data_IF_977298600419
#
_entry.id   IF_977298600419
#
_cell.length_a   1.000
_cell.length_b   1.000
_cell.length_c   1.000
_cell.angle_alpha   90.00
_cell.angle_beta   90.00
_cell.angle_gamma   90.00
#
_symmetry.space_group_name_H-M   'P 1'
#
loop_
_entity.id
_entity.type
_entity.pdbx_description
1 polymer ?
#
# COMPACT_ATOMS: atom_id res chain seq x y z
N UNK A 1 7.28 35.63 31.42
CA UNK A 1 8.16 33.83 30.81
C UNK A 1 6.49 33.25 30.90
N UNK A 2 5.16 33.52 31.53
CA UNK A 2 3.61 32.84 31.51
C UNK A 2 3.22 33.01 29.82
N UNK A 3 3.40 33.97 29.60
CA UNK A 3 2.63 34.59 28.51
C UNK A 3 3.41 33.82 26.96
N UNK A 4 4.56 33.77 26.95
CA UNK A 4 5.38 33.06 25.93
C UNK A 4 4.66 31.62 25.73
N UNK A 5 4.62 31.20 26.84
CA UNK A 5 3.97 29.04 26.88
C UNK A 5 2.52 29.40 26.97
N UNK A 6 1.51 30.44 26.64
CA UNK A 6 0.11 30.22 26.44
C UNK A 6 0.06 30.48 24.91
N UNK A 7 1.29 30.90 24.10
CA UNK A 7 0.92 31.54 22.42
C UNK A 7 1.58 30.20 22.14
N UNK A 8 2.66 29.44 22.59
CA UNK A 8 3.03 28.54 22.05
C UNK A 8 2.65 26.85 22.05
N UNK A 9 1.12 26.71 22.82
CA UNK A 9 0.60 25.52 23.21
C UNK A 9 -0.30 24.95 22.41
N UNK A 10 -1.15 25.93 21.49
CA UNK A 10 -2.10 25.14 20.59
C UNK A 10 -1.36 24.67 19.26
N UNK A 11 0.44 25.38 19.18
CA UNK A 11 1.02 24.86 18.21
C UNK A 11 1.41 23.54 17.91
N UNK A 12 1.88 23.72 19.75
CA UNK A 12 2.26 22.02 20.27
C UNK A 12 1.01 21.25 20.08
N UNK A 13 -0.10 21.42 20.53
CA UNK A 13 -1.36 20.52 20.45
C UNK A 13 -1.70 20.01 19.00
N UNK A 14 -1.50 21.54 18.15
CA UNK A 14 -1.49 20.86 16.29
C UNK A 14 -0.80 19.62 15.80
N UNK A 15 1.03 19.97 16.84
CA UNK A 15 1.48 19.24 15.89
C UNK A 15 1.48 17.56 16.54
N UNK A 16 0.77 17.77 17.70
CA UNK A 16 0.80 15.64 18.19
C UNK A 16 -0.21 15.60 17.83
N UNK A 17 -1.53 16.37 17.55
CA UNK A 17 -2.95 15.97 16.57
C UNK A 17 -2.32 15.05 15.54
N UNK A 18 -1.92 15.99 14.59
CA UNK A 18 -1.08 15.73 13.14
C UNK A 18 -0.41 14.17 13.36
N UNK A 19 0.57 14.18 14.79
CA UNK A 19 1.10 12.89 15.44
C UNK A 19 -0.39 11.52 15.18
N UNK A 20 -1.27 12.02 15.96
CA UNK A 20 -2.08 11.46 16.18
C UNK A 20 -2.85 11.04 14.81
N UNK A 21 -3.49 11.54 13.83
CA UNK A 21 -3.79 10.85 12.83
C UNK A 21 -2.87 9.69 12.48
N UNK A 22 -3.44 8.43 12.84
CA UNK A 22 -2.88 7.36 12.58
C UNK A 22 -3.81 6.82 11.33
N UNK A 23 -2.83 6.05 10.30
CA UNK A 23 -2.58 6.36 8.82
C UNK A 23 -4.75 6.06 8.18
N UNK A 24 -4.48 6.18 6.91
CA UNK A 24 -5.35 5.87 6.00
C UNK A 24 -6.14 4.43 6.25
N UNK A 25 -7.62 4.36 6.52
CA UNK A 25 -8.33 3.12 6.54
C UNK A 25 -7.61 2.07 5.25
N UNK A 26 -6.71 0.53 5.82
CA UNK A 26 -6.55 -0.25 4.93
C UNK A 26 -7.92 -1.03 4.55
N UNK A 27 -8.17 -0.84 3.54
CA UNK A 27 -9.73 -1.46 2.74
C UNK A 27 -9.39 -2.25 1.84
N UNK A 28 -9.29 -3.64 1.66
CA UNK A 28 -9.12 -4.51 0.63
C UNK A 28 -10.60 -4.87 -0.32
N UNK A 29 -10.78 -4.06 -1.33
CA UNK A 29 -11.82 -4.48 -2.67
C UNK A 29 -11.05 -6.01 -3.33
N UNK A 30 -12.32 -6.60 -3.00
CA UNK A 30 -12.18 -8.01 -4.01
C UNK A 30 -13.14 -8.21 -5.28
N UNK A 31 -12.90 -8.72 -5.86
CA UNK A 31 -14.21 -9.52 -6.99
C UNK A 31 -15.18 -10.37 -6.11
N UNK A 32 -16.15 -10.33 -7.02
CA UNK A 32 -16.97 -11.49 -6.48
C UNK A 32 -16.67 -12.96 -6.65
N UNK A 33 -16.21 -13.11 -8.05
CA UNK A 33 -15.32 -14.30 -9.01
C UNK A 33 -14.05 -14.98 -8.05
N UNK A 34 -13.82 -16.45 -7.93
CA UNK A 34 -12.83 -16.76 -7.77
C UNK A 34 -12.08 -17.64 -8.93
N UNK A 35 -11.41 -17.12 -9.49
CA UNK A 35 -10.48 -18.03 -10.16
C UNK A 35 -9.94 -19.27 -9.68
N UNK A 36 -10.13 -20.60 -10.95
CA UNK A 36 -9.44 -21.44 -10.61
C UNK A 36 -7.92 -21.41 -10.00
N UNK A 37 -7.45 -22.35 -9.18
CA UNK A 37 -6.61 -22.80 -8.76
C UNK A 37 -5.70 -23.60 -9.91
N UNK A 38 -4.02 -23.47 -10.12
CA UNK A 38 -3.75 -23.88 -10.80
C UNK A 38 -4.06 -23.71 -12.34
N UNK A 39 -3.74 -22.45 -12.63
CA UNK A 39 -4.47 -21.93 -14.04
C UNK A 39 -3.43 -20.91 -14.12
N UNK A 40 -2.97 -20.42 -15.02
CA UNK A 40 -1.65 -19.49 -15.72
C UNK A 40 -2.08 -18.23 -15.13
N UNK A 41 -3.34 -17.67 -15.09
CA UNK A 41 -4.05 -16.45 -14.58
C UNK A 41 -2.84 -16.94 -13.02
N UNK A 42 -3.28 -17.75 -12.51
CA UNK A 42 -2.82 -17.64 -10.71
C UNK A 42 -1.36 -17.79 -10.74
N UNK A 43 -0.79 -18.52 -11.67
CA UNK A 43 0.72 -18.66 -11.58
C UNK A 43 1.84 -16.95 -11.90
N UNK A 44 0.78 -16.73 -13.01
CA UNK A 44 0.97 -15.15 -13.38
C UNK A 44 0.89 -14.56 -12.16
N UNK A 45 -0.44 -14.16 -11.28
CA UNK A 45 -0.57 -13.22 -10.37
C UNK A 45 0.48 -13.60 -9.05
N UNK A 46 0.74 -14.99 -8.99
CA UNK A 46 1.41 -15.15 -7.88
C UNK A 46 2.90 -15.17 -7.74
N UNK A 47 3.72 -14.59 -9.76
CA UNK A 47 4.77 -14.13 -9.50
C UNK A 47 5.11 -12.20 -9.80
N UNK A 48 4.07 -11.60 -10.30
CA UNK A 48 3.92 -11.04 -10.37
C UNK A 48 3.52 -10.14 -9.24
N UNK A 49 3.25 -10.55 -8.34
CA UNK A 49 2.42 -9.61 -6.85
C UNK A 49 3.82 -9.64 -5.79
N UNK A 50 4.71 -10.44 -5.43
CA UNK A 50 6.15 -10.35 -4.93
C UNK A 50 7.18 -9.21 -5.69
N UNK A 51 7.21 -9.13 -7.46
CA UNK A 51 8.14 -8.25 -8.19
C UNK A 51 7.28 -6.88 -7.26
N UNK A 52 5.78 -6.51 -7.15
CA UNK A 52 5.51 -5.07 -7.19
C UNK A 52 6.43 -4.04 -5.83
N UNK A 53 7.03 -4.92 -4.68
CA UNK A 53 7.11 -4.42 -3.73
C UNK A 53 8.93 -3.59 -4.00
N UNK A 54 9.37 -4.26 -4.57
CA UNK A 54 10.88 -4.41 -5.34
C UNK A 54 11.17 -2.94 -6.05
N UNK A 55 9.71 -3.09 -7.56
CA UNK A 55 9.77 -2.06 -8.47
C UNK A 55 9.13 -0.51 -8.08
N UNK A 56 8.52 -0.63 -7.16
CA UNK A 56 8.17 0.66 -6.93
C UNK A 56 8.60 1.19 -6.45
N UNK A 57 10.06 0.84 -5.70
CA UNK A 57 10.74 1.38 -4.71
C UNK A 57 11.89 2.00 -5.86
N UNK A 58 11.93 1.22 -6.51
CA UNK A 58 13.04 1.38 -7.91
C UNK A 58 12.16 2.79 -8.94
N UNK A 59 10.83 2.40 -9.46
CA UNK A 59 10.24 3.43 -9.94
C UNK A 59 9.93 4.91 -9.42
N UNK A 60 10.46 5.03 -8.12
CA UNK A 60 9.99 6.59 -7.37
C UNK A 60 8.82 6.57 -6.95
N UNK A 61 8.56 5.24 -6.22
CA UNK A 61 6.87 4.99 -5.54
C UNK A 61 5.66 5.04 -6.76
N UNK A 62 5.79 4.48 -8.30
CA UNK A 62 5.01 4.29 -8.59
C UNK A 62 5.35 2.90 -9.58
N UNK A 63 4.64 2.01 -9.36
CA UNK A 63 5.05 1.05 -10.94
C UNK A 63 3.93 0.17 -10.94
N UNK A 64 3.33 0.23 -12.48
CA UNK A 64 2.63 -1.02 -13.18
C UNK A 64 3.37 -1.96 -13.53
N UNK A 65 2.79 -3.55 -13.74
CA UNK A 65 3.07 -4.31 -14.70
C UNK A 65 1.96 -5.33 -15.72
N UNK A 66 2.07 -5.81 -16.21
CA UNK A 66 1.00 -6.58 -16.79
C UNK A 66 2.03 -8.19 -16.82
N UNK A 67 1.04 -9.26 -16.91
CA UNK A 67 1.50 -10.37 -17.33
C UNK A 67 0.53 -11.58 -17.82
N UNK A 68 0.47 -11.60 -19.11
CA UNK A 68 -0.92 -12.90 -19.78
C UNK A 68 -2.19 -12.47 -19.11
N UNK A 69 -2.84 -11.32 -18.96
CA UNK A 69 -3.99 -11.05 -18.42
C UNK A 69 -4.21 -11.03 -16.87
N UNK A 70 -2.88 -10.61 -16.25
CA UNK A 70 -3.11 -10.20 -15.18
C UNK A 70 -2.26 -8.69 -15.30
N UNK A 71 -2.74 -7.80 -14.12
CA UNK A 71 -2.35 -6.31 -14.67
C UNK A 71 -2.36 -6.05 -12.74
N UNK A 72 -1.08 -4.98 -12.45
CA UNK A 72 -1.07 -4.90 -11.34
C UNK A 72 -0.43 -3.55 -11.39
N UNK A 73 -0.94 -2.70 -9.69
CA UNK A 73 -0.38 -1.43 -9.86
C UNK A 73 0.13 -1.41 -8.48
N UNK A 74 1.21 -0.86 -7.70
CA UNK A 74 1.64 -0.14 -6.53
C UNK A 74 1.68 0.82 -7.12
N UNK A 75 1.76 1.74 -5.95
CA UNK A 75 1.47 3.25 -5.61
C UNK A 75 2.30 3.42 -4.34
N UNK A 76 3.09 4.25 -3.97
CA UNK A 76 3.58 4.84 -2.78
C UNK A 76 3.28 5.77 -2.11
N UNK A 77 2.80 6.03 -0.75
CA UNK A 77 2.74 7.64 -0.53
C UNK A 77 4.15 8.54 -0.92
N UNK A 78 3.61 9.50 -1.36
CA UNK A 78 4.32 10.78 -1.25
C UNK A 78 5.25 10.87 0.09
N UNK A 79 6.79 11.07 0.00
CA UNK A 79 7.44 11.48 1.01
C UNK A 79 7.12 10.23 1.94
N UNK A 80 7.37 9.37 1.82
CA UNK A 80 7.49 8.02 2.39
C UNK A 80 9.06 7.42 2.54
N UNK A 81 9.18 6.78 3.68
CA UNK A 81 10.66 6.37 3.68
C UNK A 81 10.30 5.06 2.53
N UNK A 82 11.95 4.66 1.79
CA UNK A 82 11.69 3.86 0.52
C UNK A 82 11.62 2.41 1.53
N UNK A 83 11.98 2.49 2.90
CA UNK A 83 11.98 1.10 3.48
C UNK A 83 10.83 0.67 3.59
N UNK A 84 9.80 2.06 4.85
CA UNK A 84 8.60 1.72 4.92
C UNK A 84 7.79 1.33 3.46
N UNK A 85 7.89 1.77 2.52
CA UNK A 85 6.83 1.81 1.52
C UNK A 85 7.78 0.76 0.88
N UNK A 86 8.02 -0.18 0.77
CA UNK A 86 8.44 -1.65 0.17
C UNK A 86 7.58 -2.34 1.41
N UNK A 87 8.15 -2.61 2.40
CA UNK A 87 6.88 -2.75 3.04
C UNK A 87 6.00 -3.31 2.92
N UNK A 88 5.33 -1.33 3.07
CA UNK A 88 3.57 -2.01 2.76
C UNK A 88 3.16 -2.38 1.49
N UNK A 89 3.99 -2.66 0.31
CA UNK A 89 3.07 -2.92 -0.52
C UNK A 89 3.83 -4.56 -0.30
N UNK A 90 5.04 -5.06 -0.13
CA UNK A 90 5.08 -6.10 0.58
C UNK A 90 4.38 -6.62 1.28
N UNK A 91 3.64 -6.32 2.35
CA UNK A 91 2.32 -6.84 3.17
C UNK A 91 1.14 -6.52 2.24
N UNK A 92 0.94 -5.88 1.10
CA UNK A 92 -0.25 -5.79 0.94
C UNK A 92 -0.16 -7.42 -0.08
N UNK A 93 0.63 -7.05 -0.98
CA UNK A 93 1.03 -8.14 -2.22
C UNK A 93 0.77 -9.82 -0.91
N UNK A 94 1.37 -10.19 -0.04
CA UNK A 94 1.71 -11.38 1.07
C UNK A 94 0.00 -11.54 1.63
N UNK A 95 -0.62 -10.26 1.87
CA UNK A 95 -1.87 -10.24 2.57
C UNK A 95 -3.01 -10.67 1.47
N UNK A 96 -2.60 -10.89 0.29
CA UNK A 96 -3.64 -10.76 -0.89
C UNK A 96 -3.00 -12.54 -1.46
N UNK A 97 -2.06 -12.81 -1.37
CA UNK A 97 -2.03 -14.10 -2.03
C UNK A 97 -2.39 -15.42 -1.03
N UNK A 98 -2.64 -15.34 0.30
CA UNK A 98 -3.52 -16.76 0.69
C UNK A 98 -4.73 -16.92 0.61
N UNK A 99 -5.03 -15.70 0.40
CA UNK A 99 -7.09 -16.08 1.08
C UNK A 99 -7.67 -15.41 -0.94
N UNK A 100 -7.54 -15.29 -1.71
CA UNK A 100 -8.13 -13.85 -2.21
C UNK A 100 -7.39 -14.40 -4.27
N UNK A 101 -7.99 -15.59 -4.91
CA UNK A 101 -8.00 -15.09 -6.09
C UNK A 101 -9.05 -14.34 -7.18
N UNK A 102 -8.46 -12.89 -6.37
CA UNK A 102 -9.55 -11.48 -6.96
C UNK A 102 -8.72 -10.24 -7.73
N UNK A 103 -9.58 -9.91 -8.20
CA UNK A 103 -8.90 -8.63 -8.71
C UNK A 103 -9.03 -7.42 -7.26
N UNK A 104 -8.01 -6.80 -7.69
CA UNK A 104 -7.61 -5.59 -6.35
C UNK A 104 -6.88 -4.36 -6.50
N UNK A 105 -8.38 -3.62 -6.04
CA UNK A 105 -8.55 -2.12 -6.04
C UNK A 105 -7.77 -1.77 -4.53
N UNK A 106 -6.12 -1.80 -4.64
CA UNK A 106 -5.89 -0.69 -3.20
C UNK A 106 -6.56 1.21 -3.48
N UNK A 107 -7.40 1.05 -2.81
CA UNK A 107 -8.31 2.54 -2.89
C UNK A 107 -7.32 3.42 -1.67
N UNK A 108 -6.89 4.86 -1.85
CA UNK A 108 -6.20 5.23 -1.46
C UNK A 108 -7.19 6.40 -0.22
#
# INVERSE_FOLDING_TARGET
>A
METFILLHLPFYLFFFLLLTINGVPRYFLCGEENFPRNTAYSENLESLLPSLASNVTREGGFYNASLDGVYALALCRKNYEVQASRRCVDRASVNTMPRQNRSIHLGF
#
